data_IF_053222787807
#
_entry.id   IF_053222787807
#
_cell.length_a   1.000
_cell.length_b   1.000
_cell.length_c   1.000
_cell.angle_alpha   90.00
_cell.angle_beta   90.00
_cell.angle_gamma   90.00
#
_symmetry.space_group_name_H-M   'P 1'
#
loop_
_entity.id
_entity.type
_entity.pdbx_description
1 polymer ?
#
# COMPACT_ATOMS: atom_id res chain seq x y z
N UNK A 1 13.47 14.49 22.88
CA UNK A 1 12.75 13.45 23.27
C UNK A 1 13.08 12.42 21.58
N UNK A 2 13.46 11.31 22.13
CA UNK A 2 14.35 10.44 20.98
C UNK A 2 13.25 9.27 20.63
N UNK A 3 13.91 8.78 20.15
CA UNK A 3 13.02 7.82 18.83
C UNK A 3 13.10 6.78 19.58
N UNK A 4 13.81 6.34 20.83
CA UNK A 4 13.74 5.54 21.71
C UNK A 4 12.93 5.45 23.04
N UNK A 5 12.30 7.12 22.96
CA UNK A 5 11.38 6.96 24.10
C UNK A 5 10.28 6.91 23.67
N UNK A 6 10.38 7.02 22.18
CA UNK A 6 8.44 6.52 21.56
C UNK A 6 8.74 5.08 21.44
N UNK A 7 9.81 4.15 21.45
CA UNK A 7 9.53 3.07 21.37
C UNK A 7 9.32 2.41 22.63
N UNK A 8 9.29 2.60 23.08
CA UNK A 8 9.57 2.35 25.35
C UNK A 8 8.35 2.55 25.41
N UNK A 9 7.41 3.64 25.14
CA UNK A 9 5.50 4.09 25.58
C UNK A 9 4.86 3.28 24.51
N UNK A 10 5.27 2.68 23.41
CA UNK A 10 4.38 1.89 22.55
C UNK A 10 4.37 0.51 22.72
N UNK A 11 5.53 0.19 23.74
CA UNK A 11 4.97 -1.30 24.35
C UNK A 11 3.93 -1.56 25.17
N UNK A 12 3.46 -2.67 25.16
CA UNK A 12 2.51 -3.02 26.15
C UNK A 12 3.20 -3.25 27.38
N UNK A 13 3.15 -3.05 28.50
CA UNK A 13 3.34 -2.96 30.03
C UNK A 13 2.74 -4.35 30.48
N UNK A 14 3.58 -5.33 30.48
CA UNK A 14 3.20 -6.85 31.19
C UNK A 14 4.19 -7.54 32.05
N UNK A 15 4.04 -7.86 33.19
CA UNK A 15 4.59 -8.53 34.21
C UNK A 15 5.04 -9.93 33.73
N UNK A 16 5.08 -10.46 33.28
CA UNK A 16 4.77 -11.66 32.22
C UNK A 16 5.24 -11.84 30.84
N UNK A 17 6.76 -12.26 30.70
CA UNK A 17 7.08 -12.62 29.03
C UNK A 17 6.30 -13.21 28.31
N UNK A 18 5.20 -13.87 28.53
CA UNK A 18 3.98 -14.43 27.78
C UNK A 18 3.63 -13.62 27.51
N UNK A 19 2.58 -12.59 28.17
CA UNK A 19 1.83 -11.78 27.88
C UNK A 19 2.19 -10.59 27.50
N UNK A 20 3.55 -10.01 27.40
CA UNK A 20 4.75 -9.12 26.79
C UNK A 20 4.55 -9.42 25.05
N UNK A 21 4.87 -10.91 25.45
CA UNK A 21 5.21 -11.63 23.71
C UNK A 21 4.10 -11.81 22.56
N UNK A 22 2.97 -12.08 23.28
CA UNK A 22 0.85 -12.07 23.27
C UNK A 22 0.41 -10.70 22.24
N UNK A 23 1.18 -9.86 23.22
CA UNK A 23 0.85 -8.21 23.28
C UNK A 23 1.52 -7.42 21.93
N UNK A 24 3.09 -7.99 21.99
CA UNK A 24 3.07 -7.24 20.56
C UNK A 24 2.99 -8.12 19.33
N UNK A 25 2.89 -9.62 19.46
CA UNK A 25 2.16 -10.32 18.53
C UNK A 25 1.17 -9.78 17.80
N UNK A 26 0.11 -9.37 18.66
CA UNK A 26 -1.38 -8.82 18.35
C UNK A 26 -1.34 -7.57 17.39
N UNK A 27 0.09 -6.17 18.31
CA UNK A 27 -0.12 -5.22 18.04
C UNK A 27 0.65 -5.32 16.61
N UNK A 28 1.79 -6.13 16.21
CA UNK A 28 2.21 -6.35 14.90
C UNK A 28 1.03 -7.56 14.04
N UNK A 29 0.21 -7.72 14.32
CA UNK A 29 -0.92 -7.91 13.44
C UNK A 29 -1.80 -7.11 12.74
N UNK A 30 -2.06 -6.32 13.95
CA UNK A 30 -3.20 -5.10 13.49
C UNK A 30 -2.05 -4.00 12.83
N UNK A 31 -1.58 -3.44 13.04
CA UNK A 31 -0.01 -2.59 12.44
C UNK A 31 -0.01 -3.28 10.77
N UNK A 32 0.04 -4.09 11.01
CA UNK A 32 -0.07 -5.29 9.08
C UNK A 32 -1.22 -4.81 8.62
N UNK A 33 -2.09 -5.22 9.32
CA UNK A 33 -3.64 -5.07 8.92
C UNK A 33 -3.61 -3.33 8.47
N UNK A 34 -3.20 -2.77 9.37
CA UNK A 34 -3.44 -0.94 8.90
C UNK A 34 -2.48 -0.95 7.96
N UNK A 35 -1.55 -1.09 7.49
CA UNK A 35 -0.32 -0.83 6.40
C UNK A 35 -1.05 -1.09 5.07
N UNK A 36 -1.70 -2.53 5.00
CA UNK A 36 -2.01 -3.32 4.26
C UNK A 36 -3.30 -2.76 3.30
N UNK A 37 -3.79 -2.26 4.56
CA UNK A 37 -5.20 -1.08 3.76
C UNK A 37 -4.52 0.10 3.11
N UNK A 38 -3.82 0.83 4.05
CA UNK A 38 -3.46 1.99 3.77
C UNK A 38 -2.54 1.36 2.03
N UNK A 39 -1.99 0.58 1.87
CA UNK A 39 -1.53 0.78 0.46
C UNK A 39 -2.43 -0.12 -0.63
N UNK A 40 -3.50 -0.50 0.03
CA UNK A 40 -4.61 -1.06 -0.90
C UNK A 40 -5.36 0.65 -1.47
N UNK A 41 -5.72 1.70 -0.47
CA UNK A 41 -6.20 2.74 -1.12
C UNK A 41 -5.26 3.41 -1.63
N UNK A 42 -3.80 3.10 -1.38
CA UNK A 42 -2.75 3.84 -2.57
C UNK A 42 -2.91 3.34 -3.66
N UNK A 43 -2.79 2.05 -4.12
CA UNK A 43 -2.86 1.82 -5.42
C UNK A 43 -4.22 1.48 -6.00
N UNK A 44 -5.24 2.08 -5.13
CA UNK A 44 -6.27 2.44 -5.90
C UNK A 44 -6.94 4.16 -6.20
N UNK A 45 -6.52 4.79 -5.46
CA UNK A 45 -6.34 6.49 -5.91
C UNK A 45 -5.23 6.90 -6.73
N UNK A 46 -4.36 5.72 -6.45
CA UNK A 46 -3.13 6.58 -7.36
C UNK A 46 -3.30 6.27 -9.07
N UNK A 47 -3.10 7.90 -9.31
CA UNK A 47 -3.20 8.27 -11.15
C UNK A 47 -1.63 8.82 -11.84
N UNK A 48 -1.86 8.76 -12.81
CA UNK A 48 -1.09 8.81 -13.51
C UNK A 48 -0.61 10.44 -14.10
N UNK A 49 0.07 11.40 -13.21
CA UNK A 49 0.63 12.49 -13.66
C UNK A 49 0.65 13.07 -14.68
N UNK A 50 1.19 12.14 -15.57
CA UNK A 50 1.68 12.69 -16.62
C UNK A 50 2.91 13.39 -17.12
N UNK A 51 3.82 13.80 -15.83
CA UNK A 51 5.12 13.96 -15.43
C UNK A 51 6.23 13.05 -15.89
N UNK A 52 5.95 12.08 -14.97
CA UNK A 52 6.95 10.79 -15.04
C UNK A 52 6.62 9.75 -15.76
N UNK A 53 7.51 8.85 -16.42
CA UNK A 53 7.46 8.35 -17.39
C UNK A 53 6.67 7.10 -17.33
N UNK A 54 5.60 6.55 -18.14
CA UNK A 54 4.51 5.74 -17.79
C UNK A 54 5.05 4.16 -17.34
N UNK A 55 6.12 3.67 -17.56
CA UNK A 55 6.94 2.64 -17.00
C UNK A 55 7.47 2.91 -15.50
N UNK A 56 7.67 3.65 -15.00
CA UNK A 56 7.61 4.48 -13.52
C UNK A 56 6.43 4.25 -13.05
N UNK A 57 5.50 4.92 -13.55
CA UNK A 57 4.53 4.82 -12.97
C UNK A 57 3.40 3.00 -12.51
N UNK A 58 3.58 2.14 -13.75
CA UNK A 58 3.26 1.02 -13.69
C UNK A 58 4.09 0.18 -12.48
N UNK A 59 5.64 0.79 -12.63
CA UNK A 59 6.71 -0.26 -11.49
C UNK A 59 6.42 0.43 -10.40
N UNK A 60 5.47 1.35 -10.01
CA UNK A 60 5.55 1.91 -8.59
C UNK A 60 4.20 1.46 -8.01
N UNK A 61 2.99 0.83 -8.98
CA UNK A 61 1.84 0.34 -9.09
C UNK A 61 2.10 -1.19 -8.77
N UNK A 62 2.91 -1.53 -9.84
CA UNK A 62 3.29 -3.07 -9.25
C UNK A 62 3.94 -3.20 -7.51
N UNK A 63 4.90 -2.37 -7.70
CA UNK A 63 5.71 -2.49 -6.25
C UNK A 63 4.77 -2.46 -4.88
N UNK A 64 3.76 -1.54 -4.94
CA UNK A 64 2.30 -1.45 -4.14
C UNK A 64 1.79 -3.03 -3.92
N UNK A 65 1.39 -3.51 -5.38
CA UNK A 65 0.79 -5.13 -5.27
C UNK A 65 1.82 -6.14 -4.45
N UNK A 66 3.27 -5.83 -4.77
CA UNK A 66 4.09 -6.53 -4.31
C UNK A 66 3.79 -6.57 -2.88
N UNK A 67 3.93 -5.49 -2.08
CA UNK A 67 4.21 -5.11 -0.62
C UNK A 67 2.64 -5.73 -0.52
N UNK A 68 2.22 -5.62 -0.57
CA UNK A 68 0.46 -5.60 -0.63
C UNK A 68 0.92 -7.75 0.02
N UNK A 69 1.43 -7.95 -1.14
CA UNK A 69 1.87 -9.74 -0.93
C UNK A 69 2.28 -10.24 0.02
N UNK A 70 3.26 -9.36 0.49
CA UNK A 70 4.36 -9.84 1.41
C UNK A 70 3.41 -9.27 3.02
N UNK A 71 2.26 -8.79 2.91
CA UNK A 71 1.24 -8.82 3.96
C UNK A 71 0.19 -9.45 4.07
N UNK A 72 0.11 -10.39 2.99
CA UNK A 72 -1.08 -11.38 3.00
C UNK A 72 -2.08 -11.20 1.84
N UNK A 73 -2.23 -9.89 1.36
CA UNK A 73 -3.14 -9.35 0.93
C UNK A 73 -2.55 -9.54 -0.67
N UNK A 74 -2.97 -10.79 -1.22
CA UNK A 74 -2.64 -10.93 -2.98
C UNK A 74 -3.36 -10.20 -3.74
N UNK A 75 -3.13 -9.10 -4.65
CA UNK A 75 -3.25 -8.94 -5.74
C UNK A 75 -3.36 -9.76 -7.51
N UNK A 76 -4.65 -9.99 -7.56
CA UNK A 76 -4.26 -10.62 -9.29
C UNK A 76 -3.88 -10.51 -9.95
N UNK A 77 -3.11 -10.59 -10.71
CA UNK A 77 -2.56 -9.66 -12.67
C UNK A 77 -3.63 -8.56 -13.30
N UNK A 78 -4.77 -9.52 -13.16
CA UNK A 78 -6.08 -9.00 -13.50
C UNK A 78 -6.70 -7.68 -13.13
N UNK A 79 -6.88 -8.30 -11.68
CA UNK A 79 -7.01 -6.41 -10.50
C UNK A 79 -5.78 -5.37 -11.14
N UNK A 80 -4.73 -5.93 -11.00
CA UNK A 80 -3.44 -4.71 -11.64
C UNK A 80 -3.30 -4.16 -12.47
N UNK A 81 -3.69 -4.93 -13.31
CA UNK A 81 -4.06 -4.64 -15.27
C UNK A 81 -5.24 -3.64 -14.85
N UNK A 82 -6.49 -3.42 -14.29
CA UNK A 82 -7.59 -2.64 -14.52
C UNK A 82 -7.06 -1.74 -13.33
N UNK A 83 -6.41 -1.67 -12.19
CA UNK A 83 -6.03 -0.89 -11.87
C UNK A 83 -5.25 0.34 -12.34
N UNK A 84 -4.25 -0.13 -13.18
CA UNK A 84 -3.16 0.73 -14.14
C UNK A 84 -3.89 1.32 -15.36
N UNK A 85 -5.05 0.87 -15.92
CA UNK A 85 -5.95 1.21 -17.02
C UNK A 85 -6.70 1.81 -16.16
N UNK A 86 -7.50 1.99 -15.04
CA UNK A 86 -7.92 2.74 -14.42
C UNK A 86 -7.19 4.18 -13.96
N UNK A 87 -6.02 4.37 -13.05
CA UNK A 87 -4.93 5.18 -13.09
C UNK A 87 -4.64 6.17 -14.50
N UNK A 88 -4.78 5.84 -15.71
CA UNK A 88 -4.27 6.53 -16.52
C UNK A 88 -5.83 7.91 -17.31
N UNK A 89 -5.17 9.25 -17.14
CA UNK A 89 -5.97 9.99 -17.71
C UNK A 89 -6.63 9.86 -18.66
N UNK A 90 -8.08 9.81 -19.21
CA UNK A 90 -9.41 9.43 -20.10
C UNK A 90 -8.83 10.06 -21.73
N UNK A 91 -7.83 10.81 -21.60
CA UNK A 91 -7.47 11.71 -22.65
C UNK A 91 -6.81 10.76 -23.84
N UNK A 92 -6.75 9.65 -23.79
CA UNK A 92 -6.30 8.47 -24.50
C UNK A 92 -7.60 7.95 -25.52
N UNK A 93 -8.29 8.83 -25.82
CA UNK A 93 -9.66 8.50 -26.51
C UNK A 93 -9.76 9.51 -27.56
N UNK A 94 -9.21 10.96 -26.95
CA UNK A 94 -9.68 11.94 -27.13
C UNK A 94 -9.10 11.74 -29.58
N UNK A 95 -10.29 10.95 -30.17
CA UNK A 95 -9.75 11.22 -31.55
C UNK A 95 -10.43 12.49 -31.75
N UNK A 96 -9.98 12.89 -33.15
CA UNK A 96 -11.00 14.67 -33.72
C UNK A 96 -11.55 14.13 -34.72
N UNK A 97 -12.81 14.49 -33.77
CA UNK A 97 -14.02 14.87 -34.81
C UNK A 97 -13.98 14.81 -35.95
N UNK A 98 -14.14 14.21 -37.21
CA UNK A 98 -14.40 14.84 -38.42
C UNK A 98 -15.14 15.57 -38.75
N UNK A 99 -15.20 16.97 -39.46
CA UNK A 99 -16.16 17.87 -39.47
C UNK A 99 -16.54 17.17 -40.26
#
# INVERSE_FOLDING_TARGET
>A
MSIADNIKTSLPKSDSAKEFLKAVEERFKTTNKSLAGTLMAQLTIMKYDGVRGMQDHILEMTNLAAKLKTLGMTVSESFLVKFILNSLPNSVWSIPNPL
#
